data_IF_899297868834
#
_entry.id   IF_899297868834
#
_cell.length_a   1.000
_cell.length_b   1.000
_cell.length_c   1.000
_cell.angle_alpha   90.00
_cell.angle_beta   90.00
_cell.angle_gamma   90.00
#
_symmetry.space_group_name_H-M   'P 1'
#
loop_
_entity.id
_entity.type
_entity.pdbx_description
1 polymer ?
#
# COMPACT_ATOMS: atom_id res chain seq x y z
N UNK A 1 25.21 -29.03 -6.97
CA UNK A 1 25.12 -27.35 -6.67
C UNK A 1 24.36 -26.37 -7.50
N UNK A 2 23.33 -27.30 -7.89
CA UNK A 2 22.35 -26.37 -8.61
C UNK A 2 20.99 -26.13 -7.45
N UNK A 3 20.95 -26.68 -6.45
CA UNK A 3 19.85 -25.89 -5.61
C UNK A 3 19.51 -24.88 -5.03
N UNK A 4 20.57 -24.12 -4.31
CA UNK A 4 19.88 -23.40 -3.95
C UNK A 4 20.12 -21.57 -4.80
N UNK A 5 20.89 -21.77 -6.00
CA UNK A 5 20.57 -21.20 -6.62
C UNK A 5 19.14 -20.81 -7.59
N UNK A 6 18.31 -21.95 -7.49
CA UNK A 6 17.13 -22.34 -7.87
C UNK A 6 16.29 -21.92 -7.07
N UNK A 7 16.29 -21.68 -5.36
CA UNK A 7 15.37 -21.40 -4.71
C UNK A 7 15.85 -19.22 -4.37
N UNK A 8 17.17 -19.39 -4.80
CA UNK A 8 17.37 -18.03 -4.80
C UNK A 8 16.97 -16.78 -5.93
N UNK A 9 16.17 -18.19 -7.10
CA UNK A 9 15.38 -17.44 -8.02
C UNK A 9 14.15 -17.68 -8.38
N UNK A 10 13.63 -18.77 -7.31
CA UNK A 10 12.01 -18.73 -6.86
C UNK A 10 11.89 -17.61 -6.01
N UNK A 11 12.80 -17.12 -4.95
CA UNK A 11 12.28 -16.38 -4.34
C UNK A 11 12.52 -15.05 -4.93
N UNK A 12 13.09 -14.81 -6.04
CA UNK A 12 13.53 -13.28 -6.58
C UNK A 12 11.92 -13.25 -7.57
N UNK A 13 11.66 -14.86 -8.45
CA UNK A 13 10.47 -14.55 -9.06
C UNK A 13 9.03 -14.69 -8.17
N UNK A 14 8.78 -14.71 -6.77
CA UNK A 14 7.84 -14.92 -6.18
C UNK A 14 7.70 -13.14 -5.78
N UNK A 15 8.98 -12.39 -5.90
CA UNK A 15 9.23 -10.63 -5.22
C UNK A 15 8.99 -10.20 -6.69
N UNK A 16 9.36 -10.37 -7.99
CA UNK A 16 8.61 -9.81 -9.20
C UNK A 16 7.37 -9.77 -9.45
N UNK A 17 7.24 -8.38 -9.71
CA UNK A 17 6.05 -8.09 -10.09
C UNK A 17 4.77 -8.96 -10.80
N UNK A 18 4.31 -9.84 -10.76
CA UNK A 18 2.98 -10.28 -11.44
C UNK A 18 2.48 -9.59 -11.98
N UNK A 19 2.62 -8.72 -12.79
CA UNK A 19 1.76 -7.88 -13.64
C UNK A 19 0.88 -8.52 -14.48
N UNK A 20 1.03 -9.55 -14.90
CA UNK A 20 -0.24 -10.68 -15.31
C UNK A 20 -1.16 -10.79 -15.36
N UNK A 21 -1.17 -10.90 -13.90
CA UNK A 21 -2.85 -11.62 -13.56
C UNK A 21 -3.42 -10.44 -12.86
N UNK A 22 -3.26 -9.33 -12.70
CA UNK A 22 -4.19 -7.87 -13.31
C UNK A 22 -5.53 -7.73 -14.02
N UNK A 23 -4.63 -8.55 -15.09
CA UNK A 23 -5.35 -8.49 -16.18
C UNK A 23 -6.66 -9.65 -16.30
N UNK A 24 -5.99 -10.49 -16.00
CA UNK A 24 -7.40 -11.72 -15.65
C UNK A 24 -8.56 -11.58 -14.52
N UNK A 25 -8.20 -10.74 -13.29
CA UNK A 25 -9.03 -10.23 -12.71
C UNK A 25 -10.18 -9.11 -12.96
N UNK A 26 -9.71 -8.16 -14.44
CA UNK A 26 -11.05 -7.17 -14.77
C UNK A 26 -11.53 -8.16 -15.77
N UNK A 27 -12.08 -9.63 -15.10
CA UNK A 27 -12.78 -10.31 -15.93
C UNK A 27 -13.49 -11.33 -14.93
N UNK A 28 -13.48 -10.61 -13.29
CA UNK A 28 -14.67 -11.48 -12.28
C UNK A 28 -15.50 -10.10 -11.70
N UNK A 29 -16.93 -10.66 -11.98
CA UNK A 29 -18.07 -10.20 -11.44
C UNK A 29 -17.80 -9.42 -9.99
N UNK A 30 -17.70 -8.23 -9.74
CA UNK A 30 -17.75 -7.56 -8.60
C UNK A 30 -18.67 -8.31 -7.51
N UNK A 31 -18.23 -8.34 -5.76
CA UNK A 31 -18.52 -8.78 -5.34
C UNK A 31 -17.49 -9.93 -3.90
N UNK A 32 -16.33 -9.78 -4.18
CA UNK A 32 -15.41 -10.18 -3.55
C UNK A 32 -14.19 -9.29 -2.89
N UNK A 33 -15.36 -9.22 -1.37
CA UNK A 33 -14.55 -8.22 -0.34
C UNK A 33 -13.23 -8.29 0.01
N UNK A 34 -12.30 -7.21 -0.95
CA UNK A 34 -11.14 -6.91 -0.56
C UNK A 34 -10.23 -7.55 0.70
N UNK A 35 -9.10 -8.29 0.19
CA UNK A 35 -8.83 -9.27 1.57
C UNK A 35 -8.28 -8.02 2.56
N UNK A 36 -8.92 -8.22 3.84
CA UNK A 36 -8.66 -7.40 5.08
C UNK A 36 -6.98 -7.84 5.24
N UNK A 37 -6.56 -6.75 5.73
CA UNK A 37 -4.82 -6.41 5.61
C UNK A 37 -4.38 -7.89 6.49
N UNK A 38 -3.69 -8.24 5.86
CA UNK A 38 -3.21 -9.35 6.61
C UNK A 38 -2.22 -9.46 8.10
N UNK A 39 -2.86 -9.89 8.94
CA UNK A 39 -2.09 -9.39 10.24
C UNK A 39 -0.72 -9.77 10.13
N UNK A 40 0.16 -8.59 10.81
CA UNK A 40 1.48 -9.25 11.20
C UNK A 40 2.08 -9.87 11.80
N UNK A 41 1.32 -10.80 12.70
CA UNK A 41 1.69 -12.02 12.91
C UNK A 41 1.58 -13.31 12.19
N UNK A 42 0.70 -13.17 10.66
CA UNK A 42 1.25 -14.09 9.71
C UNK A 42 2.13 -14.04 8.71
N UNK A 43 2.40 -12.54 8.81
CA UNK A 43 4.01 -12.42 8.23
C UNK A 43 5.00 -12.79 9.14
N UNK A 44 4.69 -12.95 10.00
CA UNK A 44 5.64 -13.60 11.20
C UNK A 44 5.39 -14.96 11.18
N UNK A 45 4.34 -15.38 10.68
CA UNK A 45 4.24 -17.18 11.03
C UNK A 45 4.76 -17.51 9.93
N UNK A 46 4.85 -16.84 8.60
CA UNK A 46 5.24 -17.32 7.03
C UNK A 46 6.70 -17.36 7.53
N UNK A 47 7.44 -16.12 8.02
CA UNK A 47 8.79 -16.14 8.66
C UNK A 47 9.57 -17.15 9.26
N UNK A 48 8.29 -18.18 9.98
CA UNK A 48 9.08 -18.95 11.04
C UNK A 48 8.67 -20.09 9.84
N UNK A 49 7.85 -20.40 9.06
CA UNK A 49 7.49 -21.55 8.01
C UNK A 49 8.84 -21.85 7.19
N UNK A 50 9.64 -20.39 6.84
CA UNK A 50 10.55 -20.17 6.05
C UNK A 50 11.95 -20.51 6.79
N UNK A 51 11.90 -19.98 7.73
CA UNK A 51 13.01 -20.00 8.47
C UNK A 51 12.60 -21.71 9.18
N UNK A 52 12.14 -22.66 9.75
CA UNK A 52 12.03 -24.07 9.74
C UNK A 52 12.50 -24.63 8.67
N UNK A 53 12.01 -24.20 7.19
CA UNK A 53 11.98 -25.23 6.11
C UNK A 53 14.13 -25.06 5.50
N UNK A 54 14.38 -23.58 5.82
CA UNK A 54 15.83 -23.54 5.86
C UNK A 54 16.32 -24.09 7.16
N UNK A 55 16.13 -24.49 7.97
CA UNK A 55 17.05 -24.72 9.14
C UNK A 55 17.37 -26.17 8.86
N UNK A 56 16.43 -27.11 8.30
CA UNK A 56 16.47 -28.07 8.12
C UNK A 56 17.58 -28.73 6.96
N UNK A 57 17.88 -27.54 5.99
CA UNK A 57 18.25 -27.98 5.02
C UNK A 57 20.19 -27.13 4.63
N UNK A 58 20.32 -26.32 5.49
CA UNK A 58 21.64 -25.45 5.20
C UNK A 58 22.14 -25.36 6.31
N UNK A 59 21.40 -25.64 7.43
CA UNK A 59 22.13 -24.15 9.04
C UNK A 59 21.17 -23.49 9.57
N UNK A 60 21.70 -23.38 10.70
CA UNK A 60 20.31 -22.29 11.29
C UNK A 60 20.41 -21.00 11.06
N UNK A 61 21.77 -20.36 11.04
CA UNK A 61 22.08 -19.28 10.53
C UNK A 61 21.30 -18.38 9.04
N UNK A 62 22.00 -19.02 7.99
CA UNK A 62 21.09 -18.80 6.76
C UNK A 62 19.82 -18.63 6.84
N UNK A 63 19.20 -19.74 7.42
CA UNK A 63 17.84 -20.08 7.50
C UNK A 63 16.85 -18.65 7.82
N UNK A 64 17.74 -18.11 9.31
CA UNK A 64 17.09 -16.63 10.32
C UNK A 64 17.51 -15.85 8.99
N UNK A 65 18.32 -15.41 8.26
CA UNK A 65 19.03 -14.43 7.69
C UNK A 65 18.30 -14.19 6.21
N UNK A 66 17.54 -15.24 5.90
CA UNK A 66 16.44 -15.80 4.55
C UNK A 66 15.30 -15.21 5.05
N UNK A 67 15.02 -15.82 6.04
CA UNK A 67 13.51 -15.30 6.55
C UNK A 67 13.45 -14.12 7.08
N UNK A 68 14.16 -13.37 7.83
CA UNK A 68 14.22 -11.70 7.79
C UNK A 68 14.30 -10.86 6.78
N UNK A 69 14.96 -11.50 5.71
CA UNK A 69 15.09 -10.88 3.92
C UNK A 69 13.43 -10.77 3.37
N UNK A 70 13.30 -11.98 3.53
CA UNK A 70 11.52 -12.40 3.10
C UNK A 70 10.92 -11.50 3.93
N UNK A 71 10.55 -11.33 5.02
CA UNK A 71 9.20 -10.72 5.42
C UNK A 71 9.44 -9.91 5.54
N UNK A 72 10.41 -8.70 5.29
CA UNK A 72 11.24 -7.45 4.91
C UNK A 72 10.26 -6.98 3.66
N UNK A 73 10.71 -7.80 2.52
CA UNK A 73 9.95 -7.69 1.26
C UNK A 73 8.70 -8.19 1.01
N UNK A 74 8.40 -8.97 2.33
CA UNK A 74 7.14 -9.15 1.82
C UNK A 74 5.69 -8.42 2.11
N UNK A 75 6.26 -7.55 3.55
CA UNK A 75 5.94 -6.76 4.38
C UNK A 75 5.92 -5.52 3.61
N UNK A 76 6.68 -4.99 3.01
CA UNK A 76 7.13 -3.89 2.14
C UNK A 76 6.38 -4.12 0.18
N UNK A 77 5.94 -5.32 0.31
CA UNK A 77 5.04 -5.78 -0.98
C UNK A 77 3.63 -5.60 -0.86
N UNK A 78 3.11 -6.01 0.39
CA UNK A 78 2.15 -5.42 1.04
C UNK A 78 1.60 -4.20 1.23
N UNK A 79 2.36 -3.53 1.72
CA UNK A 79 2.32 -2.30 2.36
C UNK A 79 1.91 -1.22 0.77
N UNK A 80 2.84 -1.35 0.05
CA UNK A 80 2.81 -0.90 -1.23
C UNK A 80 1.62 -1.15 -2.10
N UNK A 81 1.22 -2.53 -2.00
CA UNK A 81 -0.18 -2.86 -2.38
C UNK A 81 -0.89 -1.95 -2.16
N UNK A 82 -1.22 -1.94 -0.70
CA UNK A 82 -2.07 -1.02 0.48
C UNK A 82 -2.02 0.18 -0.29
N UNK A 83 -1.03 0.82 -0.41
CA UNK A 83 -0.34 2.60 -0.40
C UNK A 83 -1.62 2.43 -2.06
N UNK A 84 -1.28 2.06 -3.04
CA UNK A 84 -1.58 2.11 -4.25
C UNK A 84 -3.15 1.47 -4.39
N UNK A 85 -3.56 0.93 -3.93
CA UNK A 85 -5.18 0.39 -3.25
C UNK A 85 -5.93 2.01 -3.14
N UNK A 86 -5.26 2.60 -1.80
CA UNK A 86 -5.50 3.51 -1.18
C UNK A 86 -5.47 4.83 -2.17
N UNK A 87 -4.75 5.15 -2.87
CA UNK A 87 -4.07 5.86 -3.75
C UNK A 87 -5.26 5.89 -4.83
N UNK A 88 -5.85 4.90 -5.67
CA UNK A 88 -6.68 4.41 -6.30
C UNK A 88 -8.39 4.82 -5.80
N UNK A 89 -8.49 4.95 -4.96
CA UNK A 89 -10.01 4.93 -4.19
C UNK A 89 -10.02 6.62 -3.69
N UNK A 90 -8.91 7.22 -3.48
CA UNK A 90 -8.76 8.43 -3.46
C UNK A 90 -8.94 9.19 -4.75
N UNK A 91 -8.84 8.73 -5.70
CA UNK A 91 -8.73 9.05 -7.50
C UNK A 91 -10.56 9.25 -7.45
N UNK A 92 -10.41 7.91 -7.28
CA UNK A 92 -12.23 7.61 -7.37
C UNK A 92 -13.11 8.48 -7.07
N UNK A 93 -12.53 8.61 -5.57
CA UNK A 93 -13.38 9.46 -4.77
C UNK A 93 -13.03 10.87 -5.46
N UNK A 94 -12.70 11.22 -5.63
CA UNK A 94 -12.01 12.62 -6.33
C UNK A 94 -13.10 13.19 -7.51
N UNK A 95 -13.17 11.61 -8.59
CA UNK A 95 -13.37 11.85 -9.76
C UNK A 95 -15.23 11.67 -9.61
N UNK A 96 -15.44 11.25 -8.90
CA UNK A 96 -17.22 11.05 -8.28
C UNK A 96 -17.51 12.52 -7.49
N UNK A 97 -17.07 13.25 -6.51
CA UNK A 97 -16.51 14.70 -6.22
C UNK A 97 -16.46 15.61 -7.41
N UNK A 98 -15.83 15.06 -8.62
CA UNK A 98 -15.98 15.91 -9.61
C UNK A 98 -17.30 15.91 -10.74
N UNK A 99 -17.85 14.93 -10.30
CA UNK A 99 -19.07 14.51 -11.47
C UNK A 99 -20.81 15.44 -10.23
N UNK A 100 -20.37 14.96 -9.37
CA UNK A 100 -21.60 15.52 -8.58
C UNK A 100 -21.09 16.93 -8.22
N UNK A 101 -20.69 17.66 -8.07
CA UNK A 101 -20.40 19.13 -8.21
C UNK A 101 -20.86 19.63 -9.64
N UNK A 102 -20.54 18.79 -10.73
CA UNK A 102 -20.55 19.46 -11.98
C UNK A 102 -22.63 19.37 -11.78
N UNK A 103 -22.41 18.09 -11.93
CA UNK A 103 -24.09 18.02 -11.45
C UNK A 103 -24.94 18.73 -10.52
N UNK A 104 -24.50 18.86 -9.52
CA UNK A 104 -25.28 20.30 -8.52
C UNK A 104 -24.98 21.61 -9.29
N UNK A 105 -23.91 21.81 -9.86
CA UNK A 105 -23.94 22.61 -10.85
C UNK A 105 -24.63 23.78 -11.69
N UNK A 106 -25.72 22.50 -12.18
CA UNK A 106 -26.30 22.16 -12.97
C UNK A 106 -27.82 22.36 -12.69
N UNK A 107 -27.63 22.12 -11.44
CA UNK A 107 -29.39 22.08 -10.61
C UNK A 107 -29.50 20.82 -10.54
N UNK A 108 -28.55 19.81 -10.63
CA UNK A 108 -29.07 18.50 -10.59
C UNK A 108 -29.58 18.09 -9.13
N UNK A 109 -30.75 17.46 -8.74
CA UNK A 109 -31.22 16.52 -7.78
C UNK A 109 -29.80 15.75 -6.58
N UNK A 110 -29.68 15.92 -5.61
CA UNK A 110 -28.62 15.63 -4.83
C UNK A 110 -28.37 14.31 -5.16
N UNK A 111 -29.66 13.48 -5.01
CA UNK A 111 -30.42 12.00 -4.99
C UNK A 111 -29.31 10.94 -6.06
N UNK A 112 -30.01 11.96 -7.33
CA UNK A 112 -29.46 11.71 -9.07
C UNK A 112 -27.87 11.74 -8.88
N UNK A 113 -27.51 12.82 -8.70
CA UNK A 113 -26.16 13.20 -8.71
C UNK A 113 -25.33 11.95 -8.15
N UNK A 114 -25.44 11.52 -6.95
CA UNK A 114 -24.92 10.73 -5.73
C UNK A 114 -25.05 9.29 -6.82
N UNK A 115 -26.17 9.08 -7.62
CA UNK A 115 -27.18 7.83 -7.84
C UNK A 115 -26.10 7.04 -8.90
N UNK A 116 -25.57 9.01 -9.90
CA UNK A 116 -24.57 8.83 -10.99
C UNK A 116 -23.38 8.50 -10.77
N UNK A 117 -22.80 9.35 -9.96
CA UNK A 117 -21.24 8.95 -9.18
C UNK A 117 -21.35 7.57 -8.43
N UNK A 118 -22.14 6.51 -7.96
CA UNK A 118 -22.37 5.42 -7.41
C UNK A 118 -21.88 4.12 -8.64
N UNK A 119 -22.74 4.63 -9.69
CA UNK A 119 -22.53 3.68 -10.76
C UNK A 119 -21.41 3.79 -11.43
N UNK A 120 -20.51 5.07 -11.65
CA UNK A 120 -19.36 5.46 -12.31
C UNK A 120 -18.25 4.82 -11.10
N UNK A 121 -18.28 4.59 -9.87
CA UNK A 121 -17.11 4.05 -9.20
C UNK A 121 -17.62 2.95 -8.66
N UNK A 122 -16.21 2.22 -8.40
CA UNK A 122 -16.37 0.42 -7.65
C UNK A 122 -16.17 1.05 -6.23
N UNK A 123 -16.25 0.11 -5.34
CA UNK A 123 -15.77 -0.61 -4.40
C UNK A 123 -16.35 0.93 -3.27
N UNK A 124 -15.28 1.27 -2.40
CA UNK A 124 -16.15 1.77 -0.83
C UNK A 124 -16.28 2.89 -1.58
N UNK A 125 -15.91 4.02 -2.52
CA UNK A 125 -16.42 5.00 -2.88
C UNK A 125 -18.16 4.91 -3.87
N UNK A 126 -17.98 3.58 -4.48
CA UNK A 126 -19.92 3.44 -5.15
C UNK A 126 -20.16 2.83 -3.85
N UNK A 127 -20.19 2.44 -2.73
CA UNK A 127 -20.68 1.50 -2.07
C UNK A 127 -21.32 3.53 -0.92
N UNK A 128 -20.45 3.92 -1.10
CA UNK A 128 -20.58 5.26 0.02
C UNK A 128 -21.15 6.15 -0.51
N UNK A 129 -21.17 6.69 -2.37
CA UNK A 129 -23.14 7.27 -2.69
C UNK A 129 -23.45 6.69 -3.33
N UNK A 130 -23.67 5.36 -3.32
CA UNK A 130 -25.19 4.37 -3.44
C UNK A 130 -26.02 4.73 -2.19
N UNK A 131 -24.88 5.09 -0.70
CA UNK A 131 -25.66 4.57 0.23
C UNK A 131 -25.95 6.22 0.96
N UNK A 132 -25.43 6.95 -0.37
CA UNK A 132 -26.01 8.42 0.13
C UNK A 132 -27.08 8.69 -0.67
N UNK A 133 -26.98 8.20 -1.78
CA UNK A 133 -28.17 8.05 -2.94
C UNK A 133 -29.53 7.90 -2.45
N UNK A 134 -29.33 6.56 -2.06
CA UNK A 134 -30.23 5.19 -1.59
C UNK A 134 -31.39 6.47 -0.30
N UNK A 135 -30.53 6.98 0.60
CA UNK A 135 -30.68 7.99 1.42
C UNK A 135 -31.54 9.37 1.34
N UNK A 136 -30.95 9.87 0.22
CA UNK A 136 -31.81 11.10 -0.37
C UNK A 136 -32.96 10.93 -1.06
N UNK A 137 -33.28 9.49 -1.73
CA UNK A 137 -34.48 9.55 -2.36
C UNK A 137 -35.66 9.42 -1.35
N UNK A 138 -35.23 8.25 -0.03
CA UNK A 138 -36.24 8.48 1.04
C UNK A 138 -36.85 9.89 2.00
N UNK A 139 -35.63 11.25 0.94
CA UNK A 139 -35.84 12.09 2.01
C UNK A 139 -35.04 12.64 2.63
N UNK A 140 -34.02 11.67 2.72
CA UNK A 140 -33.06 11.77 4.51
C UNK A 140 -32.13 12.87 3.74
N UNK A 141 -30.90 13.01 4.99
CA UNK A 141 -29.84 13.45 4.49
C UNK A 141 -28.80 12.06 3.81
N UNK A 142 -27.81 13.01 2.94
CA UNK A 142 -26.99 11.81 2.11
C UNK A 142 -25.72 11.96 2.78
N UNK A 143 -25.35 12.46 3.96
CA UNK A 143 -24.43 12.87 4.72
C UNK A 143 -24.12 11.27 5.69
N UNK A 144 -24.80 10.73 5.99
CA UNK A 144 -24.77 9.03 7.41
C UNK A 144 -23.94 7.94 5.77
N UNK A 145 -24.28 8.48 4.68
CA UNK A 145 -24.09 6.98 3.28
C UNK A 145 -21.94 7.35 3.61
N UNK A 146 -21.33 8.28 3.69
CA UNK A 146 -20.33 8.88 4.03
C UNK A 146 -19.37 8.51 5.59
N UNK A 147 -20.42 9.01 6.17
CA UNK A 147 -19.74 8.97 7.64
C UNK A 147 -20.04 8.13 8.69
N UNK A 148 -20.88 6.91 8.01
CA UNK A 148 -20.53 5.39 8.33
C UNK A 148 -19.96 4.52 7.06
N UNK A 149 -19.34 5.13 6.05
CA UNK A 149 -18.65 4.64 5.36
C UNK A 149 -17.00 3.90 5.58
N UNK A 150 -16.91 2.20 6.27
CA UNK A 150 -15.69 1.94 6.44
C UNK A 150 -14.72 1.73 5.54
N UNK A 151 -13.27 1.58 5.46
CA UNK A 151 -12.14 0.95 4.87
C UNK A 151 -11.10 2.19 4.83
N UNK A 152 -10.31 1.71 3.51
CA UNK A 152 -8.76 2.79 3.59
C UNK A 152 -9.00 4.31 3.53
N UNK A 153 -9.83 4.87 2.66
CA UNK A 153 -10.13 6.14 2.72
C UNK A 153 -10.72 6.32 3.53
N UNK A 154 -12.02 6.06 4.81
CA UNK A 154 -12.62 6.51 5.45
C UNK A 154 -12.46 7.31 6.48
N UNK A 155 -11.45 8.48 6.32
CA UNK A 155 -11.02 9.10 7.08
C UNK A 155 -11.73 10.71 6.04
N UNK A 156 -11.31 10.67 4.88
CA UNK A 156 -11.85 11.11 3.68
C UNK A 156 -12.89 11.30 3.26
N UNK A 157 -13.65 10.21 3.35
CA UNK A 157 -14.62 9.98 2.94
C UNK A 157 -16.14 10.68 4.10
N UNK A 158 -15.70 10.22 5.66
CA UNK A 158 -16.23 11.28 6.77
C UNK A 158 -16.14 12.99 6.92
N UNK A 159 -14.77 13.28 5.86
CA UNK A 159 -14.89 14.59 5.49
C UNK A 159 -16.14 15.46 4.84
N UNK A 160 -16.11 14.45 3.34
CA UNK A 160 -17.17 14.89 2.89
C UNK A 160 -18.57 14.59 3.82
N UNK A 161 -18.71 13.60 4.35
CA UNK A 161 -20.14 13.94 4.78
C UNK A 161 -20.09 14.56 6.29
N UNK A 162 -19.41 15.28 7.01
CA UNK A 162 -19.32 16.46 7.75
C UNK A 162 -19.63 17.57 6.73
N UNK A 163 -19.11 17.69 5.62
CA UNK A 163 -18.96 19.10 5.09
C UNK A 163 -20.77 19.04 4.19
N UNK A 164 -20.91 17.55 3.88
CA UNK A 164 -22.19 17.69 3.42
C UNK A 164 -23.57 18.09 4.04
N UNK A 165 -23.59 17.26 5.50
CA UNK A 165 -24.52 17.78 7.13
C UNK A 165 -24.39 18.89 7.11
N UNK A 166 -22.64 19.75 7.18
CA UNK A 166 -22.96 21.29 7.57
C UNK A 166 -23.75 22.36 6.17
N UNK A 167 -23.71 21.64 5.15
CA UNK A 167 -24.29 22.21 3.67
C UNK A 167 -25.75 22.21 4.07
N UNK A 168 -26.40 20.81 4.26
CA UNK A 168 -28.24 20.74 4.44
C UNK A 168 -28.37 21.18 5.94
N UNK A 169 -27.53 21.49 6.74
CA UNK A 169 -28.24 21.70 8.08
C UNK A 169 -28.24 23.20 7.91
N UNK A 170 -27.37 24.42 7.11
CA UNK A 170 -27.03 25.73 6.94
C UNK A 170 -28.05 25.85 5.98
N UNK A 171 -28.73 24.97 4.93
CA UNK A 171 -29.05 25.57 3.44
C UNK A 171 -28.13 26.14 2.75
N UNK A 172 -26.80 25.94 2.75
CA UNK A 172 -25.48 26.16 2.43
C UNK A 172 -25.30 25.31 0.88
N UNK A 173 -24.79 26.26 -0.39
CA UNK A 173 -24.39 25.78 -1.82
C UNK A 173 -23.80 24.88 -1.22
N UNK A 174 -24.11 23.38 -1.83
CA UNK A 174 -23.49 22.56 -2.29
C UNK A 174 -22.28 22.03 -2.71
N UNK A 175 -22.89 22.17 -3.77
CA UNK A 175 -21.53 22.64 -4.94
C UNK A 175 -20.05 22.68 -4.46
N UNK A 176 -20.63 24.30 -3.97
CA UNK A 176 -18.95 25.07 -3.53
C UNK A 176 -18.69 24.33 -2.57
N UNK A 177 -19.42 23.86 -1.58
CA UNK A 177 -18.78 23.31 -0.61
C UNK A 177 -18.02 21.90 -1.22
N UNK A 178 -18.75 21.19 -1.55
CA UNK A 178 -18.06 19.89 -2.13
C UNK A 178 -16.92 20.14 -2.91
N UNK A 179 -17.00 21.53 -3.84
CA UNK A 179 -16.01 22.08 -4.45
C UNK A 179 -14.60 22.08 -3.46
N UNK A 180 -14.59 23.11 -2.44
CA UNK A 180 -13.90 23.28 -1.71
C UNK A 180 -13.41 21.99 -1.21
N UNK A 181 -14.18 21.26 -0.70
CA UNK A 181 -13.64 19.56 -0.10
C UNK A 181 -12.61 18.82 -0.89
N UNK A 182 -13.22 19.03 -2.49
CA UNK A 182 -12.29 17.96 -3.95
C UNK A 182 -11.50 19.39 -4.30
N UNK A 183 -10.91 20.15 -3.88
CA UNK A 183 -9.89 21.35 -4.06
C UNK A 183 -8.68 20.83 -2.70
N UNK A 184 -9.33 20.78 -1.38
CA UNK A 184 -8.50 20.01 -0.25
C UNK A 184 -7.70 18.62 -0.45
N UNK A 185 -8.73 17.83 -1.06
CA UNK A 185 -8.48 16.81 -1.17
C UNK A 185 -7.04 16.74 -2.29
N UNK A 186 -7.08 17.35 -3.16
CA UNK A 186 -6.39 17.43 -4.34
C UNK A 186 -4.82 18.35 -4.18
N UNK A 187 -4.90 19.25 -3.08
CA UNK A 187 -4.32 20.03 -1.92
C UNK A 187 -3.27 19.22 -1.38
N UNK A 188 -3.57 18.26 -0.35
CA UNK A 188 -3.21 17.06 0.19
C UNK A 188 -2.36 16.12 -0.95
N UNK A 189 -3.02 15.90 -1.82
CA UNK A 189 -1.96 14.64 -2.47
C UNK A 189 -0.95 15.40 -3.66
N UNK A 190 -0.99 16.98 -4.06
CA UNK A 190 -0.35 17.31 -4.70
C UNK A 190 0.82 17.79 -3.77
N UNK A 191 0.55 18.00 -2.25
CA UNK A 191 1.60 18.22 -1.35
C UNK A 191 2.34 16.72 -0.62
N UNK A 192 1.73 15.94 -0.72
CA UNK A 192 2.18 14.44 -0.88
C UNK A 192 3.62 14.12 -1.74
N UNK A 193 3.11 14.50 -3.04
CA UNK A 193 3.32 14.19 -4.30
C UNK A 193 5.21 15.38 -4.57
N UNK A 194 4.81 16.37 -4.48
CA UNK A 194 5.94 17.12 -3.90
C UNK A 194 6.90 16.70 -3.27
N UNK A 195 6.45 16.42 -2.00
CA UNK A 195 7.57 16.01 -0.75
C UNK A 195 7.78 14.54 -1.23
N UNK A 196 7.15 13.63 -1.29
CA UNK A 196 7.81 12.09 -2.66
C UNK A 196 8.89 12.59 -3.11
N UNK A 197 8.71 13.57 -4.04
CA UNK A 197 9.58 13.93 -5.65
C UNK A 197 10.81 14.60 -4.57
N UNK A 198 10.54 15.34 -3.89
CA UNK A 198 11.99 16.41 -3.10
C UNK A 198 12.50 14.96 -2.41
N UNK A 199 12.16 14.43 -1.51
CA UNK A 199 12.82 12.82 -1.06
C UNK A 199 13.32 11.98 -1.98
N UNK A 200 13.31 12.18 -2.84
CA UNK A 200 13.57 11.07 -4.39
C UNK A 200 15.09 10.72 -4.22
N UNK A 201 15.81 11.43 -4.73
CA UNK A 201 17.18 12.08 -4.20
C UNK A 201 17.85 11.05 -3.22
N UNK A 202 17.40 11.31 -2.01
CA UNK A 202 17.84 10.96 -0.78
C UNK A 202 17.21 9.71 -0.85
N UNK A 203 16.48 8.67 -1.42
CA UNK A 203 15.60 7.37 -1.33
C UNK A 203 16.83 7.08 -2.01
N UNK A 204 17.33 8.01 -3.42
CA UNK A 204 17.63 6.79 -4.36
C UNK A 204 19.39 6.70 -3.96
N UNK A 205 19.95 7.66 -3.39
CA UNK A 205 21.37 7.34 -2.34
C UNK A 205 21.27 6.39 -1.11
N UNK A 206 20.28 6.24 -0.04
CA UNK A 206 20.02 5.41 0.10
C UNK A 206 19.63 4.07 0.14
N UNK A 207 19.31 3.99 -1.51
CA UNK A 207 19.05 2.58 -1.65
C UNK A 207 20.30 1.92 -2.65
N UNK A 208 21.19 2.61 -2.84
CA UNK A 208 22.64 2.17 -3.52
C UNK A 208 23.85 2.08 -2.29
N UNK A 209 23.66 2.89 -1.31
CA UNK A 209 24.28 2.42 0.24
C UNK A 209 23.44 1.09 0.69
N UNK A 210 22.66 0.72 0.44
CA UNK A 210 21.53 -0.24 0.63
C UNK A 210 22.29 -2.09 -0.09
N UNK A 211 23.24 -1.36 -1.07
CA UNK A 211 23.26 -2.09 -2.40
C UNK A 211 24.50 -2.52 -2.26
N UNK A 212 25.48 -1.61 -1.01
CA UNK A 212 26.91 -1.96 -1.06
C UNK A 212 27.33 -3.29 -0.42
N UNK A 213 26.36 -3.81 0.32
CA UNK A 213 27.36 -5.09 0.81
C UNK A 213 27.07 -5.72 -0.19
N UNK A 214 25.90 -6.10 -0.51
CA UNK A 214 25.48 -7.20 -2.04
C UNK A 214 26.72 -6.69 -3.13
N UNK A 215 27.23 -5.90 -3.45
CA UNK A 215 28.43 -5.46 -3.94
C UNK A 215 29.70 -6.27 -3.74
N UNK A 216 30.13 -5.79 -2.18
CA UNK A 216 31.02 -6.13 -1.44
C UNK A 216 31.20 -8.13 -1.63
N UNK A 217 30.21 -8.81 -1.04
CA UNK A 217 29.85 -9.83 -1.24
C UNK A 217 30.67 -10.20 -2.74
N UNK A 218 29.87 -10.13 -3.79
CA UNK A 218 30.00 -10.27 -5.44
C UNK A 218 31.89 -10.21 -5.69
N UNK A 219 32.20 -8.98 -5.47
CA UNK A 219 33.64 -8.64 -5.60
C UNK A 219 34.74 -9.68 -4.77
N UNK A 220 33.98 -9.89 -3.35
CA UNK A 220 34.84 -10.90 -2.52
C UNK A 220 34.49 -12.47 -3.59
N UNK A 221 33.31 -13.00 -3.86
CA UNK A 221 33.57 -14.38 -4.92
C UNK A 221 34.35 -13.94 -5.54
N UNK A 222 34.29 -13.01 -6.45
CA UNK A 222 35.04 -12.54 -7.62
C UNK A 222 36.64 -12.92 -7.44
N UNK A 223 37.03 -12.40 -6.46
CA UNK A 223 38.36 -12.30 -5.74
C UNK A 223 39.14 -13.57 -5.36
N UNK A 224 38.04 -14.42 -5.22
CA UNK A 224 38.01 -15.93 -4.57
C UNK A 224 38.24 -16.16 -3.36
N UNK A 225 38.22 -14.96 -2.29
CA UNK A 225 37.66 -15.33 -0.99
C UNK A 225 37.12 -16.19 -0.47
N UNK A 226 36.25 -16.48 -1.29
CA UNK A 226 34.99 -17.51 -0.96
C UNK A 226 34.19 -17.50 0.21
N UNK A 227 33.68 -16.00 0.45
CA UNK A 227 32.72 -15.44 1.84
C UNK A 227 31.47 -16.21 1.55
N UNK A 228 31.05 -16.39 0.67
CA UNK A 228 29.70 -17.15 0.82
C UNK A 228 30.19 -18.87 1.34
N UNK A 229 30.79 -19.27 1.48
CA UNK A 229 31.66 -20.98 1.89
C UNK A 229 31.74 -19.92 3.27
N UNK A 230 32.53 -18.85 3.38
CA UNK A 230 32.30 -18.86 5.10
C UNK A 230 30.83 -18.46 5.94
N UNK A 231 29.79 -17.69 4.89
CA UNK A 231 28.49 -17.10 5.85
C UNK A 231 27.95 -18.65 5.54
N UNK A 232 27.81 -19.54 4.82
CA UNK A 232 27.35 -21.11 4.52
C UNK A 232 27.91 -22.07 5.41
N UNK A 233 29.01 -21.77 5.80
CA UNK A 233 29.82 -22.66 6.63
C UNK A 233 30.04 -22.96 8.46
N UNK A 234 28.91 -22.18 8.44
CA UNK A 234 28.77 -22.36 10.06
C UNK A 234 29.31 -21.58 10.63
N UNK A 235 29.33 -21.56 12.46
CA UNK A 235 30.17 -21.26 13.16
C UNK A 235 29.90 -19.65 13.43
N UNK A 236 31.17 -19.22 13.84
CA UNK A 236 30.97 -17.15 12.86
C UNK A 236 30.45 -16.57 12.13
N UNK A 237 30.20 -17.66 10.76
CA UNK A 237 29.52 -17.25 9.73
C UNK A 237 28.33 -16.88 9.98
N UNK A 238 27.65 -17.83 10.96
CA UNK A 238 26.17 -17.54 11.12
C UNK A 238 25.64 -16.64 11.80
N UNK A 239 26.61 -15.84 12.98
CA UNK A 239 26.35 -14.67 13.63
C UNK A 239 26.22 -14.02 12.91
N UNK A 240 27.53 -13.71 12.52
CA UNK A 240 27.59 -12.23 10.87
C UNK A 240 26.38 -11.99 9.97
N UNK A 241 25.84 -13.55 9.09
CA UNK A 241 24.92 -13.76 8.15
C UNK A 241 24.00 -12.85 9.39
N UNK A 242 23.71 -13.31 10.48
CA UNK A 242 22.04 -13.11 10.99
C UNK A 242 22.11 -11.34 11.15
N UNK A 243 23.33 -10.90 12.02
CA UNK A 243 23.64 -9.70 12.10
C UNK A 243 23.91 -8.66 10.80
N UNK A 244 24.20 -9.00 10.10
CA UNK A 244 24.06 -8.21 9.14
C UNK A 244 22.89 -8.40 8.35
N UNK A 245 21.27 -8.69 7.76
CA UNK A 245 20.56 -9.23 7.59
C UNK A 245 19.36 -8.36 8.72
N UNK A 246 19.41 -8.74 9.51
CA UNK A 246 19.04 -7.76 10.95
C UNK A 246 19.40 -6.25 10.92
N UNK A 247 20.54 -6.06 10.27
CA UNK A 247 21.30 -4.36 10.61
C UNK A 247 20.44 -3.90 8.99
N UNK A 248 20.99 -4.32 8.37
CA UNK A 248 19.97 -3.97 6.92
C UNK A 248 18.28 -3.78 6.38
N UNK A 249 18.07 -4.96 7.23
CA UNK A 249 16.10 -4.85 7.38
C UNK A 249 15.90 -3.65 8.43
N UNK A 250 16.91 -3.53 9.86
CA UNK A 250 16.14 -2.38 10.46
C UNK A 250 16.69 -1.11 9.86
N UNK A 251 17.39 -1.02 8.96
CA UNK A 251 18.06 -0.11 8.06
C UNK A 251 16.49 0.62 7.60
N UNK A 252 16.05 -0.44 6.88
CA UNK A 252 15.41 -0.05 5.36
C UNK A 252 14.13 -0.21 6.35
N UNK A 253 13.62 -0.70 7.28
CA UNK A 253 11.96 -0.23 8.47
C UNK A 253 12.39 1.23 9.02
N UNK A 254 13.85 1.58 9.25
CA UNK A 254 13.87 3.05 9.92
C UNK A 254 13.45 3.86 8.45
N UNK A 255 14.01 3.85 7.71
CA UNK A 255 13.90 4.25 6.16
C UNK A 255 12.59 4.69 5.60
N UNK A 256 11.72 3.71 6.04
CA UNK A 256 10.43 3.65 5.44
C UNK A 256 9.86 4.63 6.61
N UNK A 257 10.02 4.14 7.76
CA UNK A 257 9.16 5.03 9.15
C UNK A 257 9.55 6.24 8.81
N UNK A 258 10.83 6.98 8.86
CA UNK A 258 11.29 8.47 8.51
C UNK A 258 10.34 8.79 7.39
N UNK A 259 9.77 8.44 6.40
CA UNK A 259 9.74 8.80 4.85
C UNK A 259 8.11 8.77 5.43
N UNK A 260 7.43 7.35 5.74
CA UNK A 260 6.21 7.81 6.23
C UNK A 260 5.98 8.73 7.38
N UNK A 261 6.51 9.39 7.97
CA UNK A 261 6.11 10.19 9.29
C UNK A 261 6.64 11.92 8.41
N UNK A 262 7.33 11.98 7.43
CA UNK A 262 7.41 13.46 6.59
C UNK A 262 5.70 13.58 5.73
N UNK A 263 5.75 12.62 4.94
CA UNK A 263 4.60 12.70 4.17
C UNK A 263 2.85 12.23 4.52
N UNK A 264 2.67 12.13 5.95
CA UNK A 264 1.51 12.83 6.64
C UNK A 264 1.63 13.71 7.46
#
# INVERSE_FOLDING_TARGET
MTAPAVLALAGAVAVLPNAGVARLRAATPAGVRAPTAVPTWVAAAGAAGVAVVGAVMVGAGPAVAAAIVAVTLWSRAIRTRADRARSASLAALRSALDAVVADLGVGAHPALACESAANDADGTVGDAFGAAAARARLGGSAAPGFLEATGAIEHELRAVGRVWAVAERHGLPLADLLDAARSDLIGRSRFRSRTESALAGARATAAVLAGLPAVGIALGQAMGAAPLKVLLGGGIGDVLAVLGCTLVCAGLVWTDRITEKVTR
#
